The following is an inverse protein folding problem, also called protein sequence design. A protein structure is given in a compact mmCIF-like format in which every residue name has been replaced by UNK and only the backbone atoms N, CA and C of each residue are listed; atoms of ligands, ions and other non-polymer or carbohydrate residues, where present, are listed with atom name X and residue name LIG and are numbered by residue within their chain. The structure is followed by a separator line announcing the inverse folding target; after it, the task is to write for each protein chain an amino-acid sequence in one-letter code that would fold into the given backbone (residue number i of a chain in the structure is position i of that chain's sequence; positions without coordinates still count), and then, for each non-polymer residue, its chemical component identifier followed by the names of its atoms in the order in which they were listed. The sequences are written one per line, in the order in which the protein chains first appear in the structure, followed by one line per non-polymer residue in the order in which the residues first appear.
data_IF_290737693682
#
_entry.id   IF_290737693682
#
_cell.length_a   1.000
_cell.length_b   1.000
_cell.length_c   1.000
_cell.angle_alpha   90.00
_cell.angle_beta   90.00
_cell.angle_gamma   90.00
#
_symmetry.space_group_name_H-M   'P 1'
#
loop_
_entity.id
_entity.type
_entity.pdbx_description
1 polymer ?
#
# COMPACT_ATOMS: atom_id res chain seq x y z
N UNK A 1 -1.30 6.89 -17.18
CA UNK A 1 -0.52 7.06 -16.11
C UNK A 1 -0.68 5.32 -15.30
N UNK A 2 0.40 4.80 -15.03
CA UNK A 2 0.57 3.04 -14.77
C UNK A 2 0.63 3.53 -12.93
N UNK A 3 0.02 2.43 -12.46
CA UNK A 3 -0.32 2.31 -11.08
C UNK A 3 -0.10 0.28 -11.05
N UNK A 4 1.37 0.55 -9.95
CA UNK A 4 1.52 -0.65 -9.43
C UNK A 4 0.73 -0.81 -7.53
N UNK A 5 0.19 -1.95 -7.65
CA UNK A 5 0.04 -2.19 -6.20
C UNK A 5 0.28 -3.66 -5.42
N UNK A 6 1.39 -3.32 -4.71
CA UNK A 6 2.09 -4.56 -4.14
C UNK A 6 1.71 -4.84 -2.64
N UNK A 7 0.99 -6.01 -2.00
CA UNK A 7 0.59 -5.85 -0.87
C UNK A 7 0.89 -7.26 -0.35
N UNK A 8 1.07 -7.55 0.89
CA UNK A 8 0.55 -8.88 1.58
C UNK A 8 -0.81 -9.03 2.75
N UNK A 9 -0.65 -10.15 2.83
CA UNK A 9 -2.14 -10.55 3.15
C UNK A 9 -2.20 -12.12 4.15
N UNK A 10 -1.93 -12.33 4.92
CA UNK A 10 -2.25 -13.52 5.46
C UNK A 10 -3.90 -14.42 5.45
N UNK A 11 -4.78 -13.24 6.06
CA UNK A 11 -6.04 -14.00 6.32
C UNK A 11 -7.11 -12.96 5.57
N UNK A 12 -6.31 -12.50 4.33
CA UNK A 12 -7.15 -12.33 3.24
C UNK A 12 -7.83 -10.26 3.32
N UNK A 13 -7.52 -9.75 4.98
CA UNK A 13 -8.24 -8.34 5.17
C UNK A 13 -7.78 -7.61 4.24
N UNK A 14 -6.23 -7.71 4.49
CA UNK A 14 -5.73 -6.67 3.70
C UNK A 14 -5.83 -6.57 2.17
N UNK A 15 -6.14 -7.84 1.45
CA UNK A 15 -6.68 -8.10 0.12
C UNK A 15 -7.83 -7.58 -0.02
N UNK A 16 -8.60 -7.74 0.90
CA UNK A 16 -10.26 -7.09 0.51
C UNK A 16 -9.76 -5.43 0.43
N UNK A 17 -9.08 -4.51 1.55
CA UNK A 17 -8.81 -3.63 1.32
C UNK A 17 -8.15 -2.72 -0.18
N UNK A 18 -6.58 -4.12 -0.42
CA UNK A 18 -6.40 -3.81 -1.95
C UNK A 18 -7.71 -3.77 -3.16
N UNK A 19 -8.16 -5.12 -2.86
CA UNK A 19 -9.13 -5.33 -3.87
C UNK A 19 -10.53 -4.18 -3.82
N UNK A 20 -10.79 -3.29 -2.71
CA UNK A 20 -11.82 -1.83 -2.57
C UNK A 20 -11.07 -0.61 -3.37
N UNK A 21 -9.94 -0.68 -2.66
CA UNK A 21 -8.58 0.30 -3.36
C UNK A 21 -8.77 0.36 -4.95
N UNK A 22 -8.47 -1.01 -5.14
CA UNK A 22 -7.87 -1.05 -6.64
C UNK A 22 -9.35 -0.55 -7.93
N UNK A 23 -10.86 -1.31 -7.06
CA UNK A 23 -11.97 -0.53 -7.48
C UNK A 23 -12.18 1.29 -7.96
N UNK A 24 -11.64 1.88 -7.19
CA UNK A 24 -11.70 2.87 -6.65
C UNK A 24 -10.91 3.62 -7.91
N UNK A 25 -9.55 2.85 -8.32
CA UNK A 25 -8.79 3.36 -9.00
C UNK A 25 -8.96 3.37 -10.40
N UNK A 26 -9.55 1.89 -11.18
CA UNK A 26 -10.00 1.60 -12.30
C UNK A 26 -11.38 1.93 -12.57
N UNK A 27 -12.27 3.02 -11.71
CA UNK A 27 -12.88 3.62 -11.54
C UNK A 27 -12.87 5.40 -12.54
N UNK A 28 -11.46 5.57 -12.20
CA UNK A 28 -10.60 6.47 -13.00
C UNK A 28 -10.34 7.11 -14.48
N UNK A 29 -10.42 5.34 -15.19
CA UNK A 29 -9.60 4.92 -15.98
C UNK A 29 -8.73 5.03 -16.11
N UNK A 30 -7.15 5.05 -15.00
CA UNK A 30 -6.40 4.58 -14.35
C UNK A 30 -6.04 3.11 -15.04
N UNK A 31 -4.20 3.20 -15.32
CA UNK A 31 -3.99 1.49 -15.47
C UNK A 31 -3.43 1.10 -13.92
N UNK A 32 -3.85 -0.28 -13.55
CA UNK A 32 -3.43 -1.03 -12.33
C UNK A 32 -2.97 -2.09 -12.53
N UNK A 33 -1.71 -2.29 -11.82
CA UNK A 33 -1.15 -3.74 -11.80
C UNK A 33 -1.00 -3.83 -10.29
N UNK A 34 -1.52 -5.47 -10.02
CA UNK A 34 -2.01 -6.36 -8.35
C UNK A 34 -0.72 -6.90 -8.12
N UNK A 35 -0.35 -7.00 -7.43
CA UNK A 35 0.64 -8.16 -7.08
C UNK A 35 0.71 -7.95 -5.46
N UNK A 36 0.52 -9.48 -5.41
CA UNK A 36 1.33 -9.91 -3.91
C UNK A 36 2.90 -9.73 -3.52
N UNK A 37 3.17 -9.60 -3.03
CA UNK A 37 4.18 -9.52 -2.68
C UNK A 37 5.88 -9.89 -2.72
N UNK A 38 5.20 -11.29 -2.61
CA UNK A 38 6.35 -12.78 -3.26
C UNK A 38 5.82 -12.68 -4.52
N UNK A 39 5.43 -12.18 -5.29
CA UNK A 39 5.17 -12.53 -6.73
C UNK A 39 6.16 -10.75 -7.32
N UNK A 40 6.35 -9.81 -6.66
CA UNK A 40 6.77 -8.65 -6.71
C UNK A 40 8.26 -8.51 -6.62
N UNK A 41 9.33 -7.67 -7.10
CA UNK A 41 10.50 -7.35 -6.89
C UNK A 41 10.22 -5.52 -6.29
N UNK A 42 11.42 -5.24 -5.51
CA UNK A 42 11.09 -3.59 -5.28
C UNK A 42 11.96 -2.63 -6.72
N UNK A 43 12.41 -3.13 -7.50
CA UNK A 43 12.53 -2.76 -8.87
C UNK A 43 11.89 -2.28 -9.94
N UNK A 44 10.93 -3.30 -9.48
CA UNK A 44 9.33 -2.84 -10.59
C UNK A 44 9.05 -1.65 -10.18
N UNK A 45 8.94 -1.35 -8.70
CA UNK A 45 8.26 0.51 -8.52
C UNK A 45 8.73 1.37 -8.86
N UNK A 46 9.97 1.65 -9.73
CA UNK A 46 10.33 2.05 -10.51
C UNK A 46 9.96 2.93 -12.05
N UNK A 47 9.12 1.75 -12.69
CA UNK A 47 9.20 1.94 -14.08
C UNK A 47 7.24 2.05 -13.74
N UNK A 48 6.84 2.89 -12.45
CA UNK A 48 5.39 2.89 -12.48
C UNK A 48 5.08 4.47 -12.17
N UNK A 49 4.10 5.25 -12.27
CA UNK A 49 3.78 7.18 -12.21
C UNK A 49 3.06 7.07 -10.53
N UNK A 50 2.67 5.97 -9.79
CA UNK A 50 2.28 6.15 -8.85
C UNK A 50 2.39 4.51 -7.84
N UNK A 51 2.66 4.59 -6.72
CA UNK A 51 2.62 2.98 -6.38
C UNK A 51 1.89 3.31 -4.98
N UNK A 52 1.42 1.91 -4.23
CA UNK A 52 0.39 1.54 -3.50
C UNK A 52 0.82 0.01 -3.05
N UNK A 53 1.56 0.55 -1.21
CA UNK A 53 2.23 -0.47 -0.94
C UNK A 53 1.08 -0.53 0.56
N UNK A 54 1.09 -2.30 0.80
CA UNK A 54 0.17 -3.20 1.45
C UNK A 54 0.63 -4.10 2.42
N UNK A 55 0.24 -3.56 3.21
CA UNK A 55 0.43 -4.82 4.60
C UNK A 55 -0.30 -4.70 5.89
N UNK A 56 -0.42 -5.57 6.60
CA UNK A 56 -0.80 -6.24 7.64
C UNK A 56 -0.13 -5.77 8.67
N UNK A 57 -0.13 -5.19 10.27
CA UNK A 57 0.70 -5.77 11.16
C UNK A 57 0.79 -6.50 11.68
N UNK A 58 2.45 -6.84 11.87
CA UNK A 58 2.87 -8.29 12.65
C UNK A 58 3.27 -8.10 14.26
N UNK A 59 2.87 -8.93 15.17
CA UNK A 59 3.38 -9.17 15.91
C UNK A 59 4.02 -7.44 17.17
N UNK A 60 4.50 -6.92 17.71
CA UNK A 60 4.55 -5.99 18.16
C UNK A 60 4.76 -4.45 17.13
N UNK A 61 4.32 -4.54 16.34
CA UNK A 61 3.95 -3.27 14.94
C UNK A 61 5.19 -3.41 14.16
N UNK A 62 5.37 -4.71 13.37
CA UNK A 62 6.47 -5.19 12.60
C UNK A 62 5.69 -5.30 10.80
N UNK A 63 6.84 -5.14 10.13
CA UNK A 63 6.23 -5.52 8.88
C UNK A 63 6.04 -7.43 9.25
N UNK A 64 5.16 -7.98 8.34
CA UNK A 64 5.29 -9.16 7.88
C UNK A 64 6.49 -9.95 7.47
N UNK A 65 6.54 -11.07 7.80
CA UNK A 65 8.22 -11.41 7.33
C UNK A 65 8.20 -11.62 5.71
N UNK A 66 7.54 -12.30 5.11
CA UNK A 66 6.58 -12.36 3.68
C UNK A 66 7.08 -10.79 3.15
N UNK A 67 7.22 -9.46 3.72
CA UNK A 67 7.31 -8.26 3.40
C UNK A 67 8.66 -8.06 3.26
N UNK A 68 9.73 -8.92 4.12
CA UNK A 68 10.98 -8.72 4.50
C UNK A 68 12.35 -8.37 3.28
N UNK A 69 12.07 -9.29 2.52
CA UNK A 69 12.77 -9.25 1.18
C UNK A 69 12.51 -8.14 0.50
N UNK A 70 11.11 -7.63 0.22
CA UNK A 70 10.47 -6.78 -0.62
C UNK A 70 11.15 -5.11 -0.27
N UNK A 71 11.24 -5.19 1.24
CA UNK A 71 11.57 -4.15 1.91
C UNK A 71 12.92 -4.00 2.26
N UNK A 72 14.02 -4.89 1.84
CA UNK A 72 15.32 -4.68 2.08
C UNK A 72 15.70 -4.25 0.42
N UNK A 73 15.00 -5.40 -0.35
CA UNK A 73 15.32 -4.40 -1.88
C UNK A 73 14.74 -3.06 -1.75
N UNK A 74 14.28 -2.53 -1.31
CA UNK A 74 13.90 -1.44 -1.56
C UNK A 74 14.95 -0.15 -1.17
N UNK A 75 15.88 -0.29 -0.43
CA UNK A 75 17.42 -0.28 -0.15
C UNK A 75 18.43 0.59 -1.21
N UNK A 76 17.69 -0.30 -2.53
CA UNK A 76 18.79 -0.28 -3.57
C UNK A 76 17.89 0.83 -4.65
N UNK A 77 17.02 1.03 -4.38
CA UNK A 77 16.01 1.72 -5.51
C UNK A 77 15.33 3.40 -5.47
N UNK A 78 15.34 3.93 -6.47
CA UNK A 78 15.00 5.80 -6.07
C UNK A 78 13.70 5.62 -6.71
N UNK A 79 13.12 6.32 -5.80
CA UNK A 79 11.96 6.56 -6.02
C UNK A 79 11.73 8.02 -6.32
N UNK A 80 12.77 9.03 -6.23
CA UNK A 80 12.55 10.71 -6.69
C UNK A 80 11.14 10.96 -7.56
N UNK A 81 10.33 11.45 -6.96
CA UNK A 81 9.42 12.54 -8.13
C UNK A 81 8.39 10.88 -8.19
N UNK A 82 8.35 10.38 -7.72
CA UNK A 82 6.95 9.06 -7.29
C UNK A 82 6.36 9.40 -6.38
N UNK A 83 5.02 9.14 -6.69
CA UNK A 83 3.93 9.60 -5.59
C UNK A 83 3.66 8.09 -4.71
N UNK A 84 4.04 7.66 -3.82
CA UNK A 84 3.67 6.53 -3.08
C UNK A 84 2.55 6.64 -1.95
N UNK A 85 1.97 5.54 -1.50
CA UNK A 85 0.68 5.65 -0.35
C UNK A 85 0.84 4.40 -0.32
N UNK A 86 0.33 4.04 1.88
CA UNK A 86 0.58 3.03 1.86
C UNK A 86 -1.10 2.47 2.44
N UNK A 87 -1.21 1.46 2.64
CA UNK A 87 -2.24 0.49 3.11
C UNK A 87 -2.56 -0.35 4.16
N UNK A 88 -3.40 -0.99 5.07
CA UNK A 88 -3.36 -2.03 5.48
C UNK A 88 -4.41 -2.29 6.72
N UNK A 89 -4.71 -3.75 6.59
CA UNK A 89 -5.35 -4.15 7.84
C UNK A 89 -4.89 -4.06 8.99
N UNK A 90 -5.12 -3.55 10.05
CA UNK A 90 -4.98 -3.24 11.43
C UNK A 90 -5.79 -4.21 12.48
N UNK A 91 -5.43 -4.19 13.94
CA UNK A 91 -6.13 -4.71 14.87
C UNK A 91 -5.48 -3.85 16.54
N UNK A 92 -6.90 -3.28 16.85
CA UNK A 92 -7.00 -2.21 18.10
C UNK A 92 -6.65 -2.37 18.92
N UNK A 93 -6.23 -4.34 19.10
CA UNK A 93 -6.27 -4.89 20.24
C UNK A 93 -4.93 -4.97 20.72
N UNK A 94 -4.16 -4.51 19.58
CA UNK A 94 -2.62 -4.82 19.59
C UNK A 94 -2.14 -2.82 20.25
N UNK A 95 -0.99 -2.81 20.39
CA UNK A 95 -0.67 -1.42 21.23
C UNK A 95 -0.28 -0.88 19.98
N UNK A 96 0.53 -0.92 18.64
CA UNK A 96 1.15 -0.21 17.54
C UNK A 96 0.06 -0.63 16.28
N UNK A 97 -1.19 0.33 16.69
CA UNK A 97 -1.77 -0.09 15.61
C UNK A 97 -1.43 0.34 13.72
N UNK A 98 -1.63 -0.53 12.94
CA UNK A 98 -1.68 -0.38 11.63
C UNK A 98 0.40 0.43 11.60
N UNK A 99 1.24 0.23 12.25
CA UNK A 99 2.87 0.18 12.25
C UNK A 99 3.46 0.06 11.03
N UNK A 100 3.02 -1.32 10.32
CA UNK A 100 3.03 -1.66 9.23
C UNK A 100 3.28 -0.60 7.79
N UNK A 101 1.84 0.29 8.14
CA UNK A 101 1.32 1.10 6.87
C UNK A 101 3.09 2.73 7.32
N UNK A 102 3.00 2.73 8.29
CA UNK A 102 3.81 4.12 8.57
C UNK A 102 5.37 3.53 8.56
N UNK A 103 5.36 2.13 8.49
CA UNK A 103 7.32 2.18 8.03
C UNK A 103 7.45 1.81 6.79
N UNK A 104 6.40 1.75 5.88
CA UNK A 104 6.39 1.41 4.31
C UNK A 104 5.98 2.89 3.82
N UNK A 105 5.39 3.80 4.19
CA UNK A 105 5.45 5.11 3.90
C UNK A 105 7.08 5.90 4.43
N UNK A 106 7.73 5.35 5.56
CA UNK A 106 8.86 5.86 5.56
C UNK A 106 10.18 5.37 4.88
N UNK A 107 10.05 4.42 4.46
CA UNK A 107 10.77 3.66 3.77
C UNK A 107 11.02 4.39 1.87
N UNK A 108 9.72 4.56 1.69
CA UNK A 108 9.26 5.08 0.61
C UNK A 108 9.90 6.57 0.43
N UNK A 109 9.40 7.69 1.34
CA UNK A 109 10.25 8.64 1.93
C UNK A 109 11.54 8.60 1.91
N UNK A 110 11.82 7.58 2.83
CA UNK A 110 13.91 7.51 2.93
C UNK A 110 14.43 7.28 0.84
N UNK A 111 13.34 6.76 0.34
CA UNK A 111 14.08 6.79 -0.96
C UNK A 111 13.49 7.88 -1.81
N UNK A 112 13.19 8.95 -1.73
CA UNK A 112 12.54 10.13 -2.56
C UNK A 112 11.35 10.49 -2.90
N UNK A 113 10.43 9.33 -2.43
CA UNK A 113 9.20 9.49 -3.04
C UNK A 113 8.53 10.21 -2.31
N UNK A 114 7.27 11.18 -3.08
CA UNK A 114 6.71 11.91 -2.00
C UNK A 114 5.33 10.83 -1.44
N UNK A 115 4.94 10.91 -0.07
CA UNK A 115 3.93 10.80 0.22
C UNK A 115 2.35 11.58 0.33
N UNK A 116 1.39 11.75 -0.99
CA UNK A 116 0.50 13.00 -0.44
C UNK A 116 -0.66 12.46 -0.04
N UNK A 117 -0.83 11.35 0.70
CA UNK A 117 -1.93 11.07 1.29
C UNK A 117 -1.64 10.13 2.78
N UNK A 118 -2.12 10.64 3.78
CA UNK A 118 -1.59 9.71 5.50
C UNK A 118 -1.84 8.31 4.82
N UNK A 119 -1.80 7.41 5.66
CA UNK A 119 -1.79 5.66 4.99
C UNK A 119 -3.36 5.04 5.19
N UNK A 120 -3.41 4.43 4.54
CA UNK A 120 -4.99 4.01 5.35
C UNK A 120 -5.27 2.96 6.03
N UNK A 121 -5.59 2.96 7.23
CA UNK A 121 -5.65 1.74 8.29
C UNK A 121 -6.74 1.48 8.33
N UNK A 122 -7.51 -0.13 8.06
CA UNK A 122 -8.67 -0.54 8.30
C UNK A 122 -8.51 -1.68 9.65
N UNK A 123 -9.69 -1.51 10.58
CA UNK A 123 -9.72 -2.35 11.58
C UNK A 123 -10.14 -3.93 10.90
N UNK A 124 -9.29 -5.02 10.84
CA UNK A 124 -9.60 -5.96 10.52
C UNK A 124 -9.80 -6.15 9.05
N UNK A 125 -11.30 -6.97 8.30
CA UNK A 125 -11.95 -6.86 7.31
C UNK A 125 -12.55 -5.23 7.35
N UNK A 126 -12.63 -4.76 5.99
CA UNK A 126 -13.32 -3.45 5.91
C UNK A 126 -14.69 -3.46 6.04
N UNK A 127 -15.67 -2.66 6.84
CA UNK A 127 -16.91 -2.88 6.53
C UNK A 127 -17.18 -2.18 4.98
N UNK A 128 -18.88 -2.54 5.35
CA UNK A 128 -19.19 -1.61 3.95
C UNK A 128 -18.94 0.15 3.41
N UNK A 129 -19.29 0.59 4.68
CA UNK A 129 -18.78 1.78 5.01
C UNK A 129 -16.88 2.23 4.35
N UNK A 130 -16.33 1.59 5.18
CA UNK A 130 -14.73 1.60 5.12
C UNK A 130 -14.66 0.96 3.59
N UNK A 131 -14.91 0.10 2.79
CA UNK A 131 -14.81 -0.22 1.18
C UNK A 131 -15.46 0.92 0.97
N UNK A 132 -16.26 2.10 0.71
CA UNK A 132 -16.41 3.26 -0.04
C UNK A 132 -15.41 4.15 0.02
N UNK A 133 -15.13 3.98 1.91
CA UNK A 133 -13.22 4.86 2.04
C UNK A 133 -12.41 4.18 1.20
N UNK A 134 -12.25 3.16 1.26
CA UNK A 134 -11.09 2.54 0.49
C UNK A 134 -10.80 2.78 -0.44
N UNK A 135 -12.40 2.84 -1.64
CA UNK A 135 -12.53 2.77 -3.35
C UNK A 135 -11.88 4.42 -3.36
N UNK A 136 -12.83 5.83 -2.12
CA UNK A 136 -12.16 7.01 -2.12
C UNK A 136 -11.07 7.07 -1.89
N UNK A 137 -10.45 7.01 -1.35
CA UNK A 137 -8.98 7.19 -1.19
C UNK A 137 -8.05 6.13 -2.70
N UNK A 138 -8.39 5.13 -3.46
CA UNK A 138 -8.06 4.70 -4.43
C UNK A 138 -8.41 5.87 -5.50
N UNK A 139 -9.52 6.61 -5.35
CA UNK A 139 -9.96 7.80 -6.87
C UNK A 139 -8.96 8.95 -6.16
N UNK A 140 -8.65 9.08 -5.24
CA UNK A 140 -7.68 10.32 -4.76
C UNK A 140 -6.32 10.34 -5.02
N UNK A 141 -5.64 9.41 -5.01
CA UNK A 141 -4.96 8.45 -5.17
C UNK A 141 -3.97 9.12 -6.70
N UNK A 142 -5.40 7.96 -7.58
CA UNK A 142 -5.16 8.34 -8.94
C UNK A 142 -5.20 9.45 -9.85
N UNK A 143 -6.08 10.47 -9.00
CA UNK A 143 -6.32 12.13 -9.36
C UNK A 143 -4.95 13.04 -9.12
N UNK A 144 -4.86 12.41 -7.88
CA UNK A 144 -2.82 12.81 -7.80
C UNK A 144 -1.86 12.84 -8.60
N UNK A 145 -1.66 11.40 -9.26
CA UNK A 145 -1.25 11.30 -10.67
C UNK A 145 -1.11 11.92 -11.44
N UNK A 146 -2.15 12.61 -11.85
CA UNK A 146 -2.71 13.47 -13.35
C UNK A 146 -2.57 15.23 -12.93
#
# INVERSE_FOLDING_TARGET
MSILMVYASMTGNTQEIAEAIAEGIRSTGAELEIKEVMDANAKELEAYDGILLGAYTWGDGELPDECMDFYEEMDDIDLSGKKVVAFGSCDSAYEHVGAAVDILLKKASERGAETPLEGLKIELSPTAKEEETCKAFGVSFAELLG
#
